data_IF_498715483513
#
_entry.id   IF_498715483513
#
_cell.length_a   1.000
_cell.length_b   1.000
_cell.length_c   1.000
_cell.angle_alpha   90.00
_cell.angle_beta   90.00
_cell.angle_gamma   90.00
#
_symmetry.space_group_name_H-M   'P 1'
#
loop_
_entity.id
_entity.type
_entity.pdbx_description
1 polymer ?
#
# COMPACT_ATOMS: atom_id res chain seq x y z
N UNK A 1 -8.89 -7.72 -8.59
CA UNK A 1 -9.86 -7.31 -7.53
C UNK A 1 -10.91 -6.31 -7.76
N UNK A 2 -11.32 -5.46 -9.03
CA UNK A 2 -11.80 -4.60 -9.13
C UNK A 2 -13.54 -5.29 -9.76
N UNK A 3 -12.50 -6.49 -10.77
CA UNK A 3 -13.34 -7.63 -11.67
C UNK A 3 -13.99 -8.36 -10.68
N UNK A 4 -13.11 -9.24 -9.79
CA UNK A 4 -13.83 -10.01 -8.60
C UNK A 4 -14.77 -9.25 -7.76
N UNK A 5 -14.40 -8.05 -7.54
CA UNK A 5 -15.41 -7.07 -6.40
C UNK A 5 -16.53 -7.11 -7.20
N UNK A 6 -16.78 -6.53 -8.66
CA UNK A 6 -18.02 -6.31 -9.23
C UNK A 6 -18.65 -7.34 -9.41
N UNK A 7 -18.27 -8.92 -9.66
CA UNK A 7 -18.73 -9.80 -9.90
C UNK A 7 -19.10 -10.40 -9.03
N UNK A 8 -18.46 -10.16 -7.64
CA UNK A 8 -19.33 -10.26 -6.28
C UNK A 8 -20.73 -9.47 -5.87
N UNK A 9 -20.40 -8.07 -6.13
CA UNK A 9 -21.79 -7.02 -6.14
C UNK A 9 -22.69 -7.63 -7.07
N UNK A 10 -22.82 -7.88 -7.94
CA UNK A 10 -23.40 -8.14 -9.30
C UNK A 10 -24.36 -9.66 -8.95
N UNK A 11 -23.30 -10.67 -7.75
CA UNK A 11 -23.98 -12.28 -7.38
C UNK A 11 -24.78 -11.46 -6.48
N UNK A 12 -24.77 -10.89 -5.23
CA UNK A 12 -25.07 -10.50 -3.93
C UNK A 12 -26.59 -9.47 -4.29
N UNK A 13 -26.28 -8.35 -5.50
CA UNK A 13 -28.24 -8.40 -6.03
C UNK A 13 -28.71 -8.65 -6.60
N UNK A 14 -28.21 -9.85 -7.44
CA UNK A 14 -29.22 -10.69 -8.46
C UNK A 14 -29.28 -11.63 -7.33
N UNK A 15 -29.35 -12.25 -5.83
CA UNK A 15 -29.56 -12.72 -4.31
C UNK A 15 -31.10 -11.79 -3.82
N UNK A 16 -31.21 -10.91 -4.05
CA UNK A 16 -31.92 -10.09 -3.69
C UNK A 16 -31.27 -8.86 -2.89
N UNK A 17 -30.46 -8.76 -2.34
CA UNK A 17 -29.85 -7.69 -1.50
C UNK A 17 -29.98 -6.44 -2.17
N UNK A 18 -30.54 -5.96 -2.03
CA UNK A 18 -30.71 -4.34 -2.24
C UNK A 18 -29.69 -2.95 -1.38
N UNK A 19 -28.72 -3.83 -0.35
CA UNK A 19 -27.65 -2.47 0.15
C UNK A 19 -26.55 -3.61 0.34
N UNK A 20 -25.39 -3.41 0.12
CA UNK A 20 -24.31 -3.87 0.11
C UNK A 20 -23.77 -2.87 1.15
N UNK A 21 -22.31 -3.33 1.98
CA UNK A 21 -21.74 -2.31 2.96
C UNK A 21 -20.11 -2.59 2.68
N UNK A 22 -19.30 -2.20 2.01
CA UNK A 22 -18.12 -2.07 1.70
C UNK A 22 -17.03 -1.73 2.76
N UNK A 23 -16.65 -2.17 3.70
CA UNK A 23 -15.71 -1.49 5.01
C UNK A 23 -14.25 -2.05 4.42
N UNK A 24 -13.57 -0.39 4.39
CA UNK A 24 -12.12 -0.66 4.63
C UNK A 24 -11.71 1.25 4.77
N UNK A 25 -10.26 1.17 4.65
CA UNK A 25 -9.50 2.22 4.21
C UNK A 25 -8.34 2.44 3.40
N UNK A 26 -8.32 1.43 2.71
CA UNK A 26 -7.26 1.47 1.44
C UNK A 26 -7.82 2.20 0.29
N UNK A 27 -7.47 3.51 0.11
CA UNK A 27 -8.16 4.11 -0.94
C UNK A 27 -8.01 3.61 -2.05
N UNK A 28 -7.09 3.27 -2.59
CA UNK A 28 -7.15 2.39 -4.26
C UNK A 28 -7.88 1.63 -4.27
N UNK A 29 -8.07 0.32 -3.31
CA UNK A 29 -8.97 -0.44 -3.49
C UNK A 29 -10.44 0.35 -3.72
N UNK A 30 -10.69 0.77 -3.02
CA UNK A 30 -12.38 1.91 -2.82
C UNK A 30 -12.30 2.20 -4.57
N UNK A 31 -11.35 3.35 -4.61
CA UNK A 31 -11.55 4.54 -5.28
C UNK A 31 -11.63 3.21 -7.17
N UNK A 32 -10.28 2.05 -7.00
CA UNK A 32 -10.63 0.58 -8.27
C UNK A 32 -12.34 -0.11 -8.48
N UNK A 33 -13.07 0.24 -7.42
CA UNK A 33 -14.22 -0.57 -7.39
C UNK A 33 -15.48 0.73 -7.58
N UNK A 34 -15.30 1.60 -7.17
CA UNK A 34 -16.11 2.53 -7.55
C UNK A 34 -16.07 3.67 -8.72
N UNK A 35 -14.51 4.29 -9.25
CA UNK A 35 -14.20 5.09 -10.02
C UNK A 35 -13.99 4.16 -10.94
N UNK A 36 -13.59 2.88 -10.69
CA UNK A 36 -13.06 1.94 -11.93
C UNK A 36 -11.41 2.72 -11.86
N UNK A 37 -10.75 1.53 -12.18
CA UNK A 37 -9.18 1.73 -13.12
C UNK A 37 -8.61 1.68 -14.36
N UNK A 38 -8.02 3.09 -14.79
CA UNK A 38 -7.49 2.89 -16.02
C UNK A 38 -7.08 1.77 -16.65
N UNK A 39 -7.30 1.52 -17.92
CA UNK A 39 -7.05 0.24 -18.70
C UNK A 39 -5.48 -0.32 -18.99
N UNK A 40 -4.81 -0.22 -17.58
CA UNK A 40 -3.36 -0.93 -18.41
C UNK A 40 -3.25 -2.14 -18.66
N UNK A 41 -2.20 -2.61 -18.99
CA UNK A 41 -1.99 -3.92 -19.76
C UNK A 41 -1.03 -4.47 -18.55
N UNK A 42 -1.86 -5.96 -18.86
CA UNK A 42 -0.99 -7.01 -17.47
C UNK A 42 0.13 -6.91 -17.18
N UNK A 43 0.78 -6.75 -15.90
CA UNK A 43 2.09 -7.44 -16.25
C UNK A 43 3.01 -8.25 -16.16
N UNK A 44 3.79 -7.58 -17.30
CA UNK A 44 5.08 -8.43 -17.63
C UNK A 44 5.76 -9.11 -16.34
N UNK A 45 5.88 -9.97 -15.97
CA UNK A 45 6.48 -10.85 -14.69
C UNK A 45 7.94 -10.86 -14.99
N UNK A 46 8.73 -11.44 -16.01
CA UNK A 46 9.64 -11.46 -16.04
C UNK A 46 10.33 -9.93 -16.60
N UNK A 47 10.07 -9.23 -17.37
CA UNK A 47 10.19 -7.48 -17.52
C UNK A 47 10.53 -6.50 -16.18
N UNK A 48 9.64 -7.06 -15.18
CA UNK A 48 9.30 -6.19 -14.18
C UNK A 48 10.33 -6.77 -12.86
N UNK A 49 11.13 -8.20 -12.72
CA UNK A 49 12.28 -8.44 -12.27
C UNK A 49 12.77 -7.95 -12.40
N UNK A 50 13.46 -8.11 -14.11
CA UNK A 50 14.67 -7.42 -14.50
C UNK A 50 14.64 -5.92 -14.74
N UNK A 51 13.76 -5.06 -14.27
CA UNK A 51 13.41 -3.58 -13.99
C UNK A 51 13.75 -3.16 -11.97
N UNK A 52 13.42 -4.41 -11.63
CA UNK A 52 13.63 -4.26 -10.27
C UNK A 52 15.18 -4.67 -9.75
N UNK A 53 15.04 -5.83 -10.64
CA UNK A 53 16.72 -5.89 -10.26
C UNK A 53 17.79 -5.13 -10.72
N UNK A 54 17.82 -3.95 -11.43
CA UNK A 54 18.13 -2.94 -11.95
C UNK A 54 18.07 -1.86 -10.80
N UNK A 55 17.15 -1.79 -10.52
CA UNK A 55 16.41 -0.46 -9.20
C UNK A 55 17.15 -0.73 -8.12
N UNK A 56 17.55 -2.06 -7.78
CA UNK A 56 18.38 -2.75 -6.72
C UNK A 56 19.83 -2.09 -6.77
N UNK A 57 20.38 -2.41 -8.43
CA UNK A 57 21.72 -2.65 -8.48
C UNK A 57 22.04 -1.39 -9.06
N UNK A 58 21.29 -0.66 -9.60
CA UNK A 58 21.88 0.94 -10.09
C UNK A 58 21.28 1.71 -9.53
N UNK A 59 20.23 1.42 -8.98
CA UNK A 59 19.84 2.76 -7.88
C UNK A 59 18.53 3.21 -9.08
N UNK A 60 17.84 4.20 -8.18
CA UNK A 60 16.46 4.60 -9.39
C UNK A 60 17.13 5.74 -10.19
N UNK A 61 17.92 5.92 -10.68
CA UNK A 61 18.78 7.00 -11.52
C UNK A 61 18.74 7.03 -12.70
N UNK A 62 19.27 5.66 -13.05
CA UNK A 62 19.09 5.43 -14.12
C UNK A 62 17.62 4.94 -15.31
N UNK A 63 16.71 4.25 -14.19
CA UNK A 63 15.49 4.23 -14.30
C UNK A 63 14.93 5.33 -14.46
N UNK A 64 15.01 6.07 -13.72
CA UNK A 64 14.27 7.64 -14.08
C UNK A 64 14.82 8.93 -15.50
N UNK A 65 15.91 7.98 -15.72
CA UNK A 65 16.20 8.86 -17.03
C UNK A 65 15.86 8.23 -18.24
N UNK A 66 16.05 6.96 -18.00
CA UNK A 66 15.10 6.14 -18.93
C UNK A 66 13.82 6.42 -19.43
N UNK A 67 13.05 6.34 -18.11
CA UNK A 67 11.50 6.90 -18.27
C UNK A 67 11.43 8.51 -18.61
N UNK A 68 12.23 9.02 -18.30
CA UNK A 68 12.29 10.60 -18.94
C UNK A 68 12.46 10.44 -20.46
N UNK A 69 13.42 9.70 -21.18
CA UNK A 69 13.26 9.92 -22.82
C UNK A 69 11.72 9.40 -23.46
N UNK A 70 11.21 8.14 -22.51
CA UNK A 70 9.92 7.29 -23.51
C UNK A 70 8.59 7.69 -22.64
N UNK A 71 9.09 8.72 -21.83
CA UNK A 71 7.42 9.32 -20.93
C UNK A 71 8.03 10.33 -20.17
N UNK A 72 8.26 11.43 -21.01
CA UNK A 72 8.18 13.11 -20.12
C UNK A 72 7.60 13.32 -19.03
N UNK A 73 6.25 12.92 -19.82
CA UNK A 73 4.88 13.34 -18.85
C UNK A 73 4.43 12.58 -18.03
N UNK A 74 4.87 11.46 -17.68
CA UNK A 74 5.09 10.70 -16.52
C UNK A 74 6.21 10.70 -15.45
N UNK A 75 7.26 11.01 -16.23
CA UNK A 75 8.48 11.32 -15.45
C UNK A 75 8.15 12.95 -14.49
N UNK A 76 7.46 13.52 -15.16
CA UNK A 76 7.33 15.60 -14.56
C UNK A 76 6.02 14.95 -13.53
N UNK A 77 4.76 13.99 -13.50
CA UNK A 77 3.69 13.71 -12.82
C UNK A 77 3.47 12.49 -11.33
N UNK A 78 4.58 11.67 -11.98
CA UNK A 78 4.58 10.44 -10.72
C UNK A 78 5.77 11.01 -9.72
N UNK A 79 5.92 10.25 -8.82
CA UNK A 79 7.18 10.22 -7.88
C UNK A 79 7.72 9.75 -8.11
N UNK A 80 8.75 9.97 -8.79
CA UNK A 80 10.04 9.53 -9.44
C UNK A 80 11.46 9.24 -8.01
N UNK A 81 11.17 9.39 -6.59
CA UNK A 81 11.89 9.31 -5.92
C UNK A 81 11.47 7.42 -5.47
N UNK A 82 9.91 7.30 -6.28
CA UNK A 82 9.42 5.86 -5.47
C UNK A 82 9.76 4.80 -6.99
N UNK A 83 10.70 3.84 -6.63
CA UNK A 83 11.26 3.24 -7.45
C UNK A 83 10.35 2.21 -8.19
N UNK A 84 9.24 1.72 -7.19
CA UNK A 84 8.17 0.89 -7.68
C UNK A 84 7.41 1.54 -8.84
N UNK A 85 6.83 2.79 -8.82
CA UNK A 85 6.44 3.35 -9.76
C UNK A 85 6.74 4.16 -10.91
N UNK A 86 8.29 4.00 -10.82
CA UNK A 86 9.43 4.63 -11.80
C UNK A 86 9.15 3.02 -12.74
N UNK A 87 9.21 1.29 -12.25
CA UNK A 87 9.67 0.15 -12.81
C UNK A 87 8.37 0.24 -13.11
N UNK A 88 6.99 0.52 -12.81
CA UNK A 88 5.90 0.24 -13.54
C UNK A 88 5.21 1.00 -14.82
N UNK A 89 6.04 2.26 -14.38
CA UNK A 89 6.20 3.24 -15.77
C UNK A 89 6.86 2.95 -16.82
N UNK A 90 8.32 2.57 -16.15
CA UNK A 90 9.02 1.85 -17.76
C UNK A 90 8.65 0.46 -18.23
N UNK A 91 7.35 -0.94 -17.51
CA UNK A 91 7.31 -1.86 -17.77
C UNK A 91 5.90 -1.75 -18.50
N UNK A 92 5.85 -0.69 -18.62
CA UNK A 92 4.36 -0.14 -20.11
C UNK A 92 4.90 0.33 -20.78
N UNK A 93 5.99 1.34 -20.28
CA UNK A 93 6.17 2.18 -21.66
C UNK A 93 7.42 0.76 -23.14
N UNK A 94 8.32 -0.31 -22.17
CA UNK A 94 8.85 -0.69 -23.06
C UNK A 94 8.18 -1.86 -23.42
N UNK A 95 7.06 -2.45 -22.65
CA UNK A 95 6.13 -3.31 -23.10
C UNK A 95 5.07 -3.31 -24.54
N UNK A 96 4.64 -2.19 -24.78
CA UNK A 96 3.62 -1.53 -25.06
C UNK A 96 4.20 -0.79 -26.46
N UNK A 97 5.21 0.04 -26.19
CA UNK A 97 6.06 1.03 -27.21
C UNK A 97 5.38 2.24 -26.91
N UNK A 98 4.65 2.80 -26.40
CA UNK A 98 3.55 3.81 -26.16
C UNK A 98 3.96 4.09 -24.50
N UNK A 99 3.84 5.60 -24.24
CA UNK A 99 3.91 6.14 -23.34
C UNK A 99 3.01 5.74 -21.99
N UNK A 100 3.40 5.91 -20.94
CA UNK A 100 2.50 5.65 -19.92
C UNK A 100 1.33 6.15 -19.47
N UNK A 101 1.94 7.55 -19.88
CA UNK A 101 0.74 8.40 -20.00
C UNK A 101 -0.50 8.46 -20.45
N UNK A 102 -0.15 8.31 -21.98
CA UNK A 102 -1.29 7.70 -22.81
C UNK A 102 -2.47 6.43 -22.23
N UNK A 103 -1.71 5.74 -21.06
CA UNK A 103 -3.12 4.65 -20.58
C UNK A 103 -3.67 5.79 -19.77
N UNK A 104 -3.52 7.11 -19.01
CA UNK A 104 -4.06 7.32 -17.46
C UNK A 104 -5.23 8.34 -18.32
N UNK A 105 -6.35 7.88 -18.52
CA UNK A 105 -7.21 8.15 -19.57
C UNK A 105 -7.89 9.51 -17.96
N UNK A 106 -8.02 9.13 -16.72
CA UNK A 106 -8.54 9.34 -15.14
C UNK A 106 -10.10 9.91 -15.88
N UNK A 107 -10.55 8.38 -16.38
CA UNK A 107 -12.50 8.65 -17.05
C UNK A 107 -12.41 7.77 -15.53
N UNK A 108 -13.99 8.00 -15.11
CA UNK A 108 -14.73 7.44 -14.09
C UNK A 108 -15.48 6.40 -14.89
N UNK A 109 -15.63 5.03 -14.71
CA UNK A 109 -16.34 4.49 -14.78
C UNK A 109 -17.75 3.72 -14.60
N UNK A 110 -18.77 4.15 -15.44
CA UNK A 110 -19.92 4.31 -15.34
C UNK A 110 -19.93 2.44 -14.29
N UNK A 111 -20.97 2.53 -13.06
CA UNK A 111 -21.01 1.47 -12.28
C UNK A 111 -22.61 1.47 -12.55
N UNK A 112 -23.41 0.00 -12.15
CA UNK A 112 -25.29 0.07 -12.32
C UNK A 112 -25.54 0.26 -10.79
N UNK A 113 -24.69 0.79 -10.19
CA UNK A 113 -25.30 0.68 -8.30
C UNK A 113 -24.93 2.31 -8.57
N UNK A 114 -25.73 2.56 -6.66
CA UNK A 114 -25.40 4.07 -6.26
C UNK A 114 -24.53 3.87 -5.39
N UNK A 115 -23.58 5.24 -5.08
CA UNK A 115 -22.50 5.12 -3.86
C UNK A 115 -22.68 6.13 -2.93
N UNK A 116 -22.40 5.57 -1.51
CA UNK A 116 -22.68 6.48 -0.90
C UNK A 116 -21.37 6.49 0.25
N UNK A 117 -20.55 7.56 0.41
CA UNK A 117 -19.56 7.24 1.35
C UNK A 117 -19.90 7.92 2.07
N UNK A 118 -19.67 7.04 3.40
CA UNK A 118 -19.24 7.53 4.59
C UNK A 118 -18.22 7.51 4.98
N UNK A 119 -17.45 8.19 5.89
CA UNK A 119 -16.14 8.61 6.40
C UNK A 119 -16.72 8.12 8.33
N UNK A 120 -15.95 7.80 8.71
CA UNK A 120 -15.32 7.65 10.20
C UNK A 120 -14.46 8.04 11.13
N UNK A 121 -14.40 9.52 11.83
CA UNK A 121 -13.79 9.94 12.19
C UNK A 121 -14.08 10.35 13.70
N UNK A 122 -12.10 10.28 14.53
CA UNK A 122 -12.25 10.82 15.72
C UNK A 122 -11.29 11.74 16.12
N UNK A 123 -11.33 12.05 17.38
CA UNK A 123 -10.27 13.46 17.82
C UNK A 123 -9.34 12.49 17.66
N UNK A 124 -8.13 13.19 17.09
CA UNK A 124 -6.63 12.52 16.96
C UNK A 124 -6.16 11.86 18.12
N UNK A 125 -6.26 12.66 19.10
CA UNK A 125 -5.32 11.71 20.51
C UNK A 125 -6.19 10.74 20.82
N UNK A 126 -8.04 10.46 20.95
CA UNK A 126 -8.33 9.46 20.91
C UNK A 126 -8.19 8.25 20.07
N UNK A 127 -7.84 8.32 18.39
CA UNK A 127 -7.67 7.67 17.66
C UNK A 127 -6.06 7.27 17.86
N UNK A 128 -5.35 7.90 18.14
CA UNK A 128 -4.50 7.75 18.94
C UNK A 128 -3.50 6.62 19.94
N UNK A 129 -4.62 7.03 21.07
CA UNK A 129 -4.80 5.72 21.83
C UNK A 129 -5.18 4.41 21.79
N UNK A 130 -6.20 4.79 21.05
CA UNK A 130 -6.93 3.39 20.41
C UNK A 130 -6.19 2.67 19.75
N UNK A 131 -5.33 3.14 18.73
CA UNK A 131 -4.21 2.62 18.24
C UNK A 131 -3.22 2.08 18.53
N UNK A 132 -2.44 2.65 20.09
CA UNK A 132 -1.49 2.06 21.01
C UNK A 132 -2.07 1.50 21.58
N UNK A 133 -3.27 0.98 22.07
CA UNK A 133 -4.21 0.30 22.88
C UNK A 133 -3.99 -1.04 21.86
N UNK A 134 -4.42 -0.82 20.52
CA UNK A 134 -4.78 -2.29 19.44
C UNK A 134 -3.64 -2.82 19.54
N UNK A 135 -2.14 -1.90 19.38
CA UNK A 135 -1.22 -2.97 19.06
C UNK A 135 -0.05 -3.72 20.51
N UNK A 136 -0.90 -2.92 21.27
CA UNK A 136 -0.37 -3.96 22.52
C UNK A 136 -1.21 -5.05 22.86
N UNK A 137 -2.68 -5.07 22.59
CA UNK A 137 -3.61 -6.65 22.40
C UNK A 137 -3.21 -7.68 21.13
N UNK A 138 -2.54 -7.07 20.31
CA UNK A 138 -2.24 -7.95 19.46
C UNK A 138 -1.45 -8.60 19.40
N UNK A 139 -0.20 -8.13 20.09
CA UNK A 139 0.96 -9.16 21.12
C UNK A 139 0.55 -9.99 21.87
N UNK A 140 -0.12 -9.92 22.42
CA UNK A 140 -0.86 -10.20 23.86
C UNK A 140 -1.90 -11.37 23.49
N UNK A 141 -2.50 -11.14 21.89
CA UNK A 141 -3.23 -11.92 21.12
C UNK A 141 -2.80 -13.22 20.31
N UNK A 142 -1.16 -12.94 20.55
CA UNK A 142 0.23 -13.98 19.96
C UNK A 142 0.08 -13.39 18.25
N UNK A 143 0.26 -11.96 18.19
CA UNK A 143 0.80 -11.38 17.11
C UNK A 143 2.34 -12.25 16.58
N UNK A 144 2.93 -12.06 17.36
CA UNK A 144 4.51 -12.73 17.33
C UNK A 144 4.78 -14.35 16.72
N UNK A 145 3.77 -15.12 17.36
CA UNK A 145 3.94 -16.08 16.86
C UNK A 145 3.32 -16.53 15.45
N UNK A 146 2.03 -15.66 15.52
CA UNK A 146 1.66 -15.50 13.98
C UNK A 146 2.66 -15.55 12.97
N UNK A 147 3.42 -14.16 12.98
CA UNK A 147 4.53 -13.65 12.33
C UNK A 147 5.67 -14.78 11.91
N UNK A 148 5.41 -15.62 13.07
CA UNK A 148 7.29 -16.79 13.47
C UNK A 148 6.70 -17.56 12.26
N UNK A 149 5.07 -18.09 12.29
CA UNK A 149 4.46 -19.06 11.29
C UNK A 149 4.64 -18.98 10.05
N UNK A 150 4.78 -17.64 9.37
CA UNK A 150 4.90 -17.07 8.59
C UNK A 150 6.37 -16.92 8.15
N UNK A 151 6.96 -17.00 8.13
CA UNK A 151 8.24 -16.90 8.05
C UNK A 151 8.63 -17.09 7.01
N UNK A 152 8.31 -18.46 6.54
CA UNK A 152 8.55 -19.19 5.12
C UNK A 152 7.99 -17.93 4.05
N UNK A 153 6.95 -17.19 4.01
CA UNK A 153 6.82 -16.51 3.28
C UNK A 153 6.79 -14.68 3.26
N UNK A 154 7.74 -14.38 4.28
CA UNK A 154 8.19 -13.21 4.37
C UNK A 154 8.56 -12.20 3.07
N UNK A 155 8.87 -12.73 2.20
CA UNK A 155 8.87 -11.78 0.95
C UNK A 155 7.87 -11.73 0.12
N UNK A 156 6.81 -12.23 0.46
CA UNK A 156 5.62 -11.78 -0.23
C UNK A 156 4.59 -10.24 0.41
N UNK A 157 4.48 -9.56 -0.99
CA UNK A 157 3.87 -8.27 -0.85
C UNK A 157 3.17 -7.85 0.34
N UNK A 158 2.38 -8.84 0.55
CA UNK A 158 0.69 -8.66 2.33
C UNK A 158 2.10 -9.55 2.80
N UNK A 159 3.02 -9.25 3.00
CA UNK A 159 4.00 -9.40 5.08
C UNK A 159 4.95 -8.15 5.14
N UNK A 160 5.11 -7.66 4.01
CA UNK A 160 5.96 -6.18 4.22
C UNK A 160 4.88 -4.72 4.57
N UNK A 161 3.90 -5.41 5.72
CA UNK A 161 3.39 -4.35 5.73
C UNK A 161 3.15 -3.83 7.33
N UNK A 162 2.71 -3.36 8.36
CA UNK A 162 2.97 -2.45 9.65
C UNK A 162 2.60 -3.31 10.39
N UNK A 163 3.07 -4.20 11.65
CA UNK A 163 3.41 -5.32 12.50
C UNK A 163 4.00 -6.34 11.93
N UNK A 164 4.05 -6.90 10.78
CA UNK A 164 4.68 -8.23 10.50
C UNK A 164 6.04 -7.87 9.83
N UNK A 165 6.35 -6.67 9.35
CA UNK A 165 7.67 -5.92 9.19
C UNK A 165 8.77 -5.97 10.17
N UNK A 166 7.89 -5.56 11.57
CA UNK A 166 8.36 -4.62 12.18
C UNK A 166 8.81 -5.62 13.34
N UNK A 167 7.68 -6.73 13.30
CA UNK A 167 8.63 -8.18 14.00
C UNK A 167 9.67 -8.95 13.49
N UNK A 168 9.51 -9.03 12.14
CA UNK A 168 10.61 -10.07 11.10
C UNK A 168 11.99 -9.41 11.21
N UNK A 169 11.87 -7.72 11.13
CA UNK A 169 13.09 -7.15 11.59
C UNK A 169 14.06 -7.33 13.03
N UNK A 170 13.04 -7.56 14.02
CA UNK A 170 13.14 -7.93 15.65
C UNK A 170 14.09 -9.02 15.30
N UNK A 171 13.19 -10.22 14.47
CA UNK A 171 13.75 -11.78 14.48
C UNK A 171 15.18 -11.75 13.49
N UNK A 172 15.39 -11.26 12.98
CA UNK A 172 16.79 -10.50 11.96
C UNK A 172 17.82 -10.09 13.12
N UNK A 173 17.60 -9.34 13.85
CA UNK A 173 18.42 -8.91 14.78
C UNK A 173 18.69 -9.72 15.83
N UNK A 174 18.12 -10.53 16.54
CA UNK A 174 18.10 -11.56 17.12
C UNK A 174 19.15 -13.04 16.64
N UNK A 175 18.92 -13.04 15.44
CA UNK A 175 19.40 -14.19 14.84
C UNK A 175 20.42 -13.71 14.15
N UNK A 176 21.29 -12.34 14.29
CA UNK A 176 22.34 -11.87 14.13
C UNK A 176 22.29 -11.75 12.53
N UNK A 177 21.66 -11.94 12.09
CA UNK A 177 21.67 -11.38 10.15
C UNK A 177 21.41 -10.24 9.84
N UNK A 178 21.49 -9.16 11.20
CA UNK A 178 21.69 -7.73 10.67
C UNK A 178 22.46 -7.21 12.21
N UNK A 179 23.44 -6.78 11.60
CA UNK A 179 24.22 -5.79 13.07
C UNK A 179 23.53 -4.49 12.88
N UNK A 180 23.76 -3.86 14.39
CA UNK A 180 23.38 -2.37 14.49
C UNK A 180 24.47 -1.45 13.47
N UNK A 181 25.61 -1.76 13.03
CA UNK A 181 26.24 -1.38 11.94
C UNK A 181 26.50 -0.78 11.04
N UNK A 182 25.54 -1.54 10.78
CA UNK A 182 25.08 -1.25 9.11
C UNK A 182 23.53 -1.12 8.55
N UNK A 183 22.94 -0.67 9.58
CA UNK A 183 20.96 -0.57 9.47
C UNK A 183 21.12 0.84 8.62
N UNK A 184 21.28 0.62 7.48
CA UNK A 184 20.01 2.03 6.77
C UNK A 184 18.94 2.25 7.60
N UNK A 185 18.38 2.88 8.15
CA UNK A 185 17.14 3.03 8.50
C UNK A 185 15.71 2.87 7.71
N UNK A 186 15.15 2.08 8.09
CA UNK A 186 14.07 1.85 6.90
C UNK A 186 12.83 2.88 7.11
N UNK A 187 13.35 4.49 7.85
CA UNK A 187 13.04 5.55 7.29
C UNK A 187 13.59 6.21 8.29
N UNK A 188 14.35 7.50 7.36
CA UNK A 188 15.41 8.46 8.41
C UNK A 188 14.97 9.04 9.81
N UNK A 189 15.50 8.14 10.95
CA UNK A 189 15.53 8.16 11.84
C UNK A 189 15.32 7.40 12.98
N UNK A 190 15.22 5.75 12.42
CA UNK A 190 14.68 4.67 12.74
C UNK A 190 15.71 3.88 13.07
N UNK A 191 16.57 3.94 14.61
CA UNK A 191 17.19 3.10 14.94
C UNK A 191 17.06 1.87 14.97
N UNK A 192 17.81 0.15 15.01
CA UNK A 192 17.34 -1.38 14.91
C UNK A 192 16.47 -1.48 15.57
N UNK A 193 15.70 -2.51 15.11
CA UNK A 193 14.79 -2.90 15.95
C UNK A 193 15.34 -4.52 16.95
N UNK A 194 15.89 -3.87 17.96
CA UNK A 194 16.48 -4.44 18.85
C UNK A 194 15.72 -5.56 19.95
N UNK A 195 14.90 -4.96 20.25
CA UNK A 195 13.79 -5.81 21.21
C UNK A 195 12.43 -5.52 20.92
N UNK A 196 11.17 -6.30 21.50
CA UNK A 196 10.07 -6.32 20.91
C UNK A 196 9.46 -4.85 21.83
N UNK A 197 9.76 -4.56 22.59
CA UNK A 197 9.32 -3.23 22.75
C UNK A 197 9.88 -1.91 21.69
N UNK A 198 10.74 -2.62 21.30
CA UNK A 198 10.61 -1.37 19.80
C UNK A 198 10.23 -1.66 18.87
N UNK A 199 9.91 -2.91 18.59
CA UNK A 199 9.12 -3.21 17.38
C UNK A 199 7.78 -2.67 17.56
N UNK A 200 7.05 -3.36 18.85
CA UNK A 200 5.81 -2.54 18.90
C UNK A 200 5.65 -0.94 19.18
N UNK A 201 6.41 -0.32 19.97
CA UNK A 201 6.72 0.95 19.51
C UNK A 201 6.92 1.57 18.37
N UNK A 202 7.39 1.38 16.86
CA UNK A 202 7.47 1.10 15.75
C UNK A 202 5.89 0.59 14.95
N UNK A 203 4.82 -0.56 15.59
CA UNK A 203 4.36 -0.43 14.75
C UNK A 203 3.02 0.48 15.26
N UNK A 204 3.49 0.96 16.31
CA UNK A 204 2.01 1.88 16.62
C UNK A 204 2.13 3.20 16.03
N UNK A 205 3.57 3.58 16.38
CA UNK A 205 3.97 4.46 15.30
C UNK A 205 3.93 4.82 13.47
N UNK A 206 3.77 3.50 12.89
CA UNK A 206 3.80 3.50 11.51
C UNK A 206 1.82 2.81 11.26
N UNK A 207 1.45 2.45 12.35
CA UNK A 207 -0.36 2.77 12.30
C UNK A 207 -0.67 3.93 12.39
N UNK A 208 -0.33 4.57 13.20
CA UNK A 208 -0.62 6.57 13.32
C UNK A 208 -0.24 7.28 12.17
N UNK A 209 0.86 6.55 11.64
CA UNK A 209 1.21 7.09 10.22
C UNK A 209 0.41 6.57 8.60
N UNK A 210 -0.29 5.59 9.19
CA UNK A 210 -0.61 4.55 8.46
C UNK A 210 -2.40 5.66 8.55
N UNK A 211 -2.70 5.96 9.36
CA UNK A 211 -4.28 6.24 9.53
C UNK A 211 -4.01 7.96 9.08
N UNK A 212 -3.26 8.57 9.41
CA UNK A 212 -3.07 9.84 8.96
C UNK A 212 -2.67 10.30 7.23
N UNK A 213 -2.07 9.02 6.81
CA UNK A 213 -2.20 8.60 5.46
C UNK A 213 -3.74 8.56 4.74
N UNK A 214 -4.20 7.86 5.18
CA UNK A 214 -6.02 7.75 4.51
C UNK A 214 -6.67 8.60 5.37
N UNK A 215 -6.94 9.88 6.40
CA UNK A 215 -7.25 11.10 6.57
C UNK A 215 -6.90 11.84 5.18
N UNK A 216 -5.46 11.94 5.03
CA UNK A 216 -5.32 12.93 4.07
C UNK A 216 -5.64 12.30 2.81
N UNK A 217 -5.69 11.30 2.47
CA UNK A 217 -6.32 11.03 0.89
C UNK A 217 -7.69 11.28 0.95
N UNK A 218 -8.57 10.54 2.11
CA UNK A 218 -9.65 10.47 1.83
C UNK A 218 -10.60 12.41 2.05
N UNK A 219 -9.50 13.03 2.89
CA UNK A 219 -10.12 14.59 2.89
C UNK A 219 -10.37 15.31 1.87
N UNK A 220 -9.93 14.73 0.32
CA UNK A 220 -9.84 15.16 -0.95
C UNK A 220 -11.07 15.11 -1.34
N UNK A 221 -12.19 14.27 -0.95
CA UNK A 221 -13.18 13.55 -1.63
C UNK A 221 -14.25 14.28 -0.57
N UNK A 222 -14.74 15.91 -2.06
CA UNK A 222 -16.01 15.97 -0.98
C UNK A 222 -17.30 15.80 -0.89
N UNK A 223 -17.48 14.34 -1.57
CA UNK A 223 -18.34 13.51 -1.48
C UNK A 223 -18.43 12.67 -0.32
N UNK A 224 -17.68 12.62 0.67
CA UNK A 224 -17.83 11.55 1.78
C UNK A 224 -18.43 12.58 2.96
N UNK A 225 -19.58 11.68 3.54
CA UNK A 225 -20.19 12.36 4.72
C UNK A 225 -19.24 12.17 5.49
N UNK A 226 -18.67 12.59 6.40
CA UNK A 226 -18.22 12.25 7.58
C UNK A 226 -18.66 12.32 9.01
N UNK A 227 -18.85 11.36 9.81
CA UNK A 227 -19.56 10.94 11.16
C UNK A 227 -18.38 10.79 11.98
N UNK A 228 -18.37 11.93 13.33
CA UNK A 228 -17.86 11.67 14.35
C UNK A 228 -18.16 10.03 15.34
N UNK A 229 -17.44 9.57 15.65
CA UNK A 229 -17.92 8.47 16.83
C UNK A 229 -16.93 8.02 18.19
#
# INVERSE_FOLDING_TARGET
>A
YEIEALELIDRLFAEGHQTLVMAGGSGFYIDALVDGLDDFPAADLKLRNELTTRLKEEGVESLRLELKSLDPESYAAIDIANGQRVVRALEVCIMTGKPFSSFKTNSTKKRDFDVEKIGLIRPRDILYDRINRRVVNMIDDGLVDEVKSLTQYRDLAALKTVGYKEIFDWFDYQNGLVSTEGWGPTSPGDGPVISLERAVELIQRNTRHYAKRQLSYWGRDKSIRWMEI
#
